data_IF_125266712004
#
_entry.id   IF_125266712004
#
_cell.length_a   1.000
_cell.length_b   1.000
_cell.length_c   1.000
_cell.angle_alpha   90.00
_cell.angle_beta   90.00
_cell.angle_gamma   90.00
#
_symmetry.space_group_name_H-M   'P 1'
#
loop_
_entity.id
_entity.type
_entity.pdbx_description
1 polymer ?
#
# COMPACT_ATOMS: atom_id res chain seq x y z
N UNK A 1 -19.35 3.75 -17.05
CA UNK A 1 -19.89 2.86 -15.59
C UNK A 1 -18.65 2.53 -14.96
N UNK A 2 -18.94 3.03 -13.45
CA UNK A 2 -18.10 3.31 -12.35
C UNK A 2 -17.28 1.68 -12.11
N UNK A 3 -16.21 1.84 -11.97
CA UNK A 3 -15.25 0.51 -11.89
C UNK A 3 -15.53 0.28 -10.51
N UNK A 4 -15.62 -1.11 -10.23
CA UNK A 4 -15.57 -1.68 -9.25
C UNK A 4 -14.45 -2.54 -8.76
N UNK A 5 -14.41 -2.28 -7.89
CA UNK A 5 -13.23 -2.57 -6.98
C UNK A 5 -14.01 -3.85 -5.96
N UNK A 6 -13.35 -5.11 -5.51
CA UNK A 6 -13.37 -5.80 -4.53
C UNK A 6 -12.32 -5.62 -3.46
N UNK A 7 -13.69 -5.78 -2.24
CA UNK A 7 -12.57 -5.43 -0.91
C UNK A 7 -13.03 -6.64 -0.01
N UNK A 8 -12.60 -6.83 1.33
CA UNK A 8 -12.66 -7.76 2.42
C UNK A 8 -13.13 -7.20 3.25
N UNK A 9 -14.18 -7.26 4.00
CA UNK A 9 -14.67 -6.83 5.38
C UNK A 9 -14.38 -7.18 6.28
N UNK A 10 -13.18 -7.53 7.35
CA UNK A 10 -12.96 -7.95 8.42
C UNK A 10 -13.58 -7.56 10.19
N UNK A 11 -13.85 -8.68 10.61
CA UNK A 11 -14.36 -8.05 12.37
C UNK A 11 -13.51 -8.85 12.67
N UNK A 12 -12.78 -7.66 14.13
CA UNK A 12 -12.34 -8.63 14.85
C UNK A 12 -12.25 -7.78 16.38
N UNK A 13 -11.90 -8.26 17.17
CA UNK A 13 -12.20 -7.52 18.83
C UNK A 13 -13.29 -6.03 18.69
N UNK A 14 -14.55 -6.38 18.34
CA UNK A 14 -15.04 -5.11 18.04
C UNK A 14 -14.46 -3.87 17.23
N UNK A 15 -13.59 -4.36 15.94
CA UNK A 15 -13.16 -3.07 15.12
C UNK A 15 -13.85 -3.74 13.81
N UNK A 16 -14.38 -2.68 12.87
CA UNK A 16 -14.41 -3.43 11.48
C UNK A 16 -13.37 -2.59 10.58
N UNK A 17 -13.48 -3.32 10.01
CA UNK A 17 -11.61 -3.09 8.84
C UNK A 17 -12.11 -3.81 7.77
N UNK A 18 -11.93 -2.74 6.84
CA UNK A 18 -11.62 -3.09 5.06
C UNK A 18 -10.44 -3.18 4.60
N UNK A 19 -10.24 -4.12 3.93
CA UNK A 19 -8.72 -4.45 3.30
C UNK A 19 -9.17 -4.27 2.05
N UNK A 20 -8.23 -3.79 0.89
CA UNK A 20 -8.83 -3.29 -0.02
C UNK A 20 -7.53 -3.56 -0.85
N UNK A 21 -6.93 -4.62 -1.65
CA UNK A 21 -6.00 -4.86 -2.69
C UNK A 21 -6.05 -4.26 -3.89
N UNK A 22 -4.91 -3.59 -4.34
CA UNK A 22 -4.60 -2.85 -5.19
C UNK A 22 -3.44 -3.86 -6.19
N UNK A 23 -3.59 -3.12 -7.86
CA UNK A 23 -2.39 -3.54 -8.67
C UNK A 23 -2.30 -2.41 -9.37
N UNK A 24 -1.07 -1.51 -9.30
CA UNK A 24 -0.63 -0.04 -10.44
C UNK A 24 0.02 -0.53 -11.92
N UNK A 25 0.32 -2.06 -11.45
CA UNK A 25 1.26 -2.51 -12.74
C UNK A 25 0.93 -4.06 -12.90
N UNK A 26 0.38 -4.39 -14.57
CA UNK A 26 0.29 -5.54 -14.98
C UNK A 26 1.18 -6.33 -15.97
N UNK A 27 1.63 -7.35 -15.42
CA UNK A 27 2.56 -8.20 -16.54
C UNK A 27 2.00 -8.93 -17.21
N UNK A 28 0.86 -9.05 -17.29
CA UNK A 28 0.06 -9.78 -18.51
C UNK A 28 -1.60 -8.96 -18.50
N UNK A 29 -1.91 -8.17 -19.93
CA UNK A 29 -2.70 -7.60 -20.02
C UNK A 29 -4.14 -7.88 -19.79
N UNK A 30 -4.24 -9.37 -20.02
CA UNK A 30 -5.71 -10.15 -19.68
C UNK A 30 -5.80 -9.97 -17.74
N UNK A 31 -4.81 -9.54 -16.94
CA UNK A 31 -4.76 -10.02 -15.49
C UNK A 31 -5.48 -8.83 -15.37
N UNK A 32 -6.32 -8.03 -16.09
CA UNK A 32 -7.11 -7.25 -15.94
C UNK A 32 -8.23 -7.50 -14.85
N UNK A 33 -9.25 -8.29 -15.54
CA UNK A 33 -10.40 -8.79 -15.54
C UNK A 33 -10.82 -9.35 -14.23
N UNK A 34 -9.01 -10.36 -13.35
CA UNK A 34 -9.18 -10.63 -12.14
C UNK A 34 -8.80 -10.15 -11.08
N UNK A 35 -8.30 -9.26 -11.02
CA UNK A 35 -7.70 -8.21 -10.13
C UNK A 35 -8.14 -7.01 -9.76
N UNK A 36 -8.12 -6.15 -8.37
CA UNK A 36 -8.16 -4.43 -8.99
C UNK A 36 -6.90 -4.25 -9.42
N UNK A 37 -7.33 -3.35 -10.24
CA UNK A 37 -6.30 -2.61 -11.22
C UNK A 37 -6.49 -0.85 -10.92
N UNK A 38 -5.76 -0.36 -10.93
CA UNK A 38 -5.49 1.13 -10.87
C UNK A 38 -4.27 1.93 -11.83
N UNK A 39 -4.89 1.92 -12.87
CA UNK A 39 -3.76 2.60 -14.42
C UNK A 39 -3.16 3.31 -13.43
N UNK A 40 -1.79 4.03 -13.37
CA UNK A 40 -1.17 5.21 -13.01
C UNK A 40 -1.62 6.20 -13.74
N UNK A 41 -2.14 6.96 -14.26
CA UNK A 41 -2.78 8.05 -14.30
C UNK A 41 -4.30 8.55 -14.25
N UNK A 42 -3.63 10.26 -14.42
CA UNK A 42 -4.58 10.65 -13.30
C UNK A 42 -6.06 10.47 -13.33
N UNK A 43 -6.29 10.07 -14.67
CA UNK A 43 -7.96 9.96 -14.48
C UNK A 43 -8.39 8.73 -13.99
N UNK A 44 -7.65 7.51 -13.66
CA UNK A 44 -8.05 6.53 -12.74
C UNK A 44 -7.88 6.69 -11.44
N UNK A 45 -6.66 7.27 -11.03
CA UNK A 45 -6.35 7.54 -9.76
C UNK A 45 -7.41 8.60 -9.02
N UNK A 46 -8.22 9.71 -9.90
CA UNK A 46 -9.38 10.43 -9.12
C UNK A 46 -10.36 9.37 -9.19
N UNK A 47 -10.64 8.59 -10.33
CA UNK A 47 -12.05 7.74 -10.20
C UNK A 47 -11.89 6.30 -8.53
N UNK A 48 -10.39 5.75 -8.74
CA UNK A 48 -10.43 5.03 -7.03
C UNK A 48 -10.52 5.81 -6.13
N UNK A 49 -10.08 7.28 -5.99
CA UNK A 49 -10.10 8.44 -4.84
C UNK A 49 -11.62 8.12 -4.64
N UNK A 50 -11.82 8.83 -5.69
CA UNK A 50 -13.83 9.05 -5.52
C UNK A 50 -14.39 7.38 -4.92
N UNK A 51 -14.07 6.37 -5.37
CA UNK A 51 -14.27 5.20 -5.01
C UNK A 51 -14.19 4.81 -3.20
N UNK A 52 -12.72 4.98 -3.39
CA UNK A 52 -12.80 4.79 -1.66
C UNK A 52 -13.32 5.76 -0.37
N UNK A 53 -13.47 7.00 -1.10
CA UNK A 53 -14.05 8.19 -0.08
C UNK A 53 -16.00 7.23 0.02
N UNK A 54 -16.10 6.89 -1.27
CA UNK A 54 -17.88 6.50 -1.36
C UNK A 54 -18.13 5.37 -0.16
N UNK A 55 -16.45 4.22 -0.20
CA UNK A 55 -16.56 2.85 0.33
C UNK A 55 -16.41 3.11 1.63
N UNK A 56 -15.30 4.36 2.42
CA UNK A 56 -15.74 4.65 3.88
C UNK A 56 -16.79 5.21 4.25
N UNK A 57 -17.55 5.63 3.56
CA UNK A 57 -18.23 6.66 3.79
C UNK A 57 -20.24 5.63 4.54
N UNK A 58 -20.34 4.49 3.26
CA UNK A 58 -20.82 3.44 3.36
C UNK A 58 -20.78 2.32 4.38
N UNK A 59 -19.50 1.87 4.38
CA UNK A 59 -19.01 0.84 5.43
C UNK A 59 -19.18 1.59 6.62
N UNK A 60 -18.55 2.92 6.92
CA UNK A 60 -18.39 3.39 8.50
C UNK A 60 -17.45 2.28 9.30
N UNK A 61 -15.93 2.20 8.53
CA UNK A 61 -14.96 1.21 8.96
C UNK A 61 -13.83 1.78 10.44
N UNK A 62 -13.46 1.15 10.98
CA UNK A 62 -12.99 1.66 12.06
C UNK A 62 -11.63 1.84 11.53
N UNK A 63 -10.96 0.71 10.85
CA UNK A 63 -9.57 1.16 10.20
C UNK A 63 -9.49 0.70 8.11
N UNK A 64 -9.57 1.42 7.32
CA UNK A 64 -9.40 0.95 6.18
C UNK A 64 -8.11 0.94 5.48
N UNK A 65 -7.21 -0.28 5.34
CA UNK A 65 -5.86 -1.10 4.58
C UNK A 65 -6.18 -0.83 3.14
N UNK A 66 -5.06 -0.48 2.67
CA UNK A 66 -4.71 -0.63 1.41
C UNK A 66 -3.67 -1.05 0.75
N UNK A 67 -3.54 -2.51 0.54
CA UNK A 67 -2.36 -2.82 -0.13
C UNK A 67 -2.29 -2.54 -1.89
N UNK A 68 -1.06 -1.83 -1.54
CA UNK A 68 -0.74 -1.57 -2.88
C UNK A 68 0.42 -2.21 -3.67
N UNK A 69 0.31 -3.34 -4.84
CA UNK A 69 1.13 -3.48 -5.71
C UNK A 69 2.17 -1.73 -6.85
N UNK A 70 2.82 -0.97 -6.23
CA UNK A 70 2.92 -0.04 -7.05
C UNK A 70 3.24 0.13 -8.25
N UNK A 71 3.11 1.38 -9.26
CA UNK A 71 4.50 1.50 -9.54
C UNK A 71 5.34 2.38 -9.62
N UNK A 72 6.21 1.44 -9.12
CA UNK A 72 7.61 2.22 -9.07
C UNK A 72 9.11 1.88 -9.57
N UNK A 73 10.43 1.98 -8.54
CA UNK A 73 11.28 1.50 -9.35
C UNK A 73 11.67 0.13 -8.56
N UNK A 74 12.21 -0.66 -9.12
CA UNK A 74 13.09 -2.14 -8.05
C UNK A 74 14.10 -1.66 -8.00
N UNK A 75 14.88 -2.27 -6.95
CA UNK A 75 15.92 -2.04 -6.33
C UNK A 75 16.02 -0.54 -5.67
N UNK A 76 15.55 0.43 -5.25
CA UNK A 76 15.84 1.90 -4.97
C UNK A 76 14.98 1.39 -3.84
N UNK A 77 15.62 2.41 -3.03
CA UNK A 77 15.30 3.14 -1.50
C UNK A 77 14.70 4.75 -1.95
N UNK A 78 14.82 4.97 -2.79
CA UNK A 78 14.12 6.42 -2.52
C UNK A 78 12.51 6.28 -3.08
N UNK A 79 12.33 7.63 -2.47
CA UNK A 79 10.42 7.60 -2.96
C UNK A 79 10.17 9.03 -3.27
N UNK A 80 9.50 8.73 -4.44
CA UNK A 80 9.71 9.58 -5.68
C UNK A 80 8.41 10.79 -5.20
N UNK A 81 9.02 11.73 -5.82
CA UNK A 81 7.60 12.91 -5.03
C UNK A 81 6.11 12.75 -5.83
N UNK A 82 6.05 11.76 -6.81
CA UNK A 82 4.84 11.10 -7.40
C UNK A 82 4.29 10.18 -6.68
N UNK A 83 4.74 9.59 -5.99
CA UNK A 83 4.55 8.51 -4.88
C UNK A 83 4.18 8.72 -4.03
N UNK A 84 4.59 9.67 -3.41
CA UNK A 84 4.34 10.21 -1.98
C UNK A 84 3.19 11.58 -2.31
N UNK A 85 3.05 12.13 -3.26
CA UNK A 85 1.70 12.95 -3.30
C UNK A 85 0.91 11.96 -3.92
N UNK A 86 0.74 11.31 -3.95
CA UNK A 86 -0.33 9.68 -4.87
C UNK A 86 -0.95 9.22 -3.18
N UNK A 87 0.25 9.00 -2.34
CA UNK A 87 0.11 8.56 -1.44
C UNK A 87 -0.56 9.15 -0.01
N UNK A 88 -0.47 10.40 -0.25
CA UNK A 88 -1.17 11.82 0.83
C UNK A 88 -2.60 11.77 -0.12
N UNK A 89 -3.10 11.96 -1.15
CA UNK A 89 -4.11 11.89 -1.43
C UNK A 89 -5.04 10.83 -1.32
N UNK A 90 -4.38 9.74 -1.07
CA UNK A 90 -4.86 8.27 -0.73
C UNK A 90 -5.59 8.69 0.37
N UNK A 91 -4.73 8.86 1.60
CA UNK A 91 -4.65 9.47 2.90
C UNK A 91 -5.62 10.39 3.07
N UNK A 92 -5.90 11.24 2.74
CA UNK A 92 -6.74 12.31 2.13
C UNK A 92 -8.22 11.83 1.90
N UNK A 93 -8.43 10.79 1.21
CA UNK A 93 -9.40 10.28 0.98
C UNK A 93 -10.70 9.03 1.68
N UNK A 94 -9.79 9.22 3.01
CA UNK A 94 -9.78 8.28 3.96
C UNK A 94 -9.28 6.68 3.84
N UNK A 95 -8.42 6.40 3.61
CA UNK A 95 -7.45 5.30 4.02
C UNK A 95 -6.96 5.75 5.30
N UNK A 96 -6.32 4.52 6.06
CA UNK A 96 -5.84 5.08 7.52
C UNK A 96 -4.65 3.97 7.33
N UNK A 97 -4.01 2.92 6.24
CA UNK A 97 -2.97 2.15 6.38
C UNK A 97 -2.89 2.46 4.49
N UNK A 98 -1.78 2.62 4.51
CA UNK A 98 -0.84 1.82 3.04
C UNK A 98 0.15 1.48 2.89
N UNK A 99 0.07 -0.09 2.79
CA UNK A 99 0.96 -1.14 2.67
C UNK A 99 1.44 -1.27 1.27
N UNK A 100 2.31 -0.51 0.91
CA UNK A 100 3.16 -0.71 -0.64
C UNK A 100 4.16 -1.83 -0.74
N UNK A 101 4.40 -2.18 -1.88
CA UNK A 101 5.24 -2.97 -2.15
C UNK A 101 5.81 -3.14 -3.61
N UNK A 102 6.66 -3.06 -4.38
CA UNK A 102 7.27 -3.71 -5.81
C UNK A 102 8.37 -3.79 -5.71
N UNK A 103 8.90 -2.84 -4.70
CA UNK A 103 10.58 -2.36 -4.84
C UNK A 103 11.84 -3.68 -5.16
N UNK A 104 11.04 -4.06 -4.35
CA UNK A 104 11.66 -5.67 -3.33
C UNK A 104 12.91 -5.52 -2.44
N UNK A 105 13.35 -4.34 -1.91
CA UNK A 105 13.77 -3.58 -0.60
C UNK A 105 12.97 -3.25 -0.02
N UNK A 106 13.75 -2.91 1.48
CA UNK A 106 13.05 -2.16 2.34
C UNK A 106 13.26 -0.61 1.79
N UNK A 107 12.00 -0.32 2.12
CA UNK A 107 11.85 1.71 1.82
C UNK A 107 11.51 2.24 3.30
N UNK A 108 11.53 3.32 3.38
CA UNK A 108 11.08 4.39 4.39
C UNK A 108 9.40 4.19 5.27
N UNK A 109 9.16 4.39 6.02
CA UNK A 109 8.11 4.84 6.46
C UNK A 109 7.39 6.32 6.66
N UNK A 110 6.26 6.17 6.39
CA UNK A 110 5.54 8.11 6.85
C UNK A 110 4.26 7.78 7.92
N UNK A 111 4.14 8.24 8.80
CA UNK A 111 3.28 8.62 10.12
C UNK A 111 2.95 10.12 9.91
N UNK A 112 1.35 10.60 9.70
CA UNK A 112 1.09 11.39 9.13
C UNK A 112 -0.29 11.75 10.13
N UNK A 113 -0.32 12.31 10.91
CA UNK A 113 -1.37 12.97 11.89
C UNK A 113 -2.61 13.78 11.26
N UNK A 114 -3.63 13.29 11.13
CA UNK A 114 -4.81 14.02 9.83
C UNK A 114 -5.10 14.92 11.00
N UNK A 115 -6.05 16.34 10.22
CA UNK A 115 -6.38 16.78 10.94
C UNK A 115 -7.46 16.64 12.79
N UNK A 116 -7.75 15.46 12.79
CA UNK A 116 -8.67 14.76 14.05
C UNK A 116 -7.55 14.21 14.82
N UNK A 117 -6.39 14.69 14.56
CA UNK A 117 -5.31 14.25 15.70
C UNK A 117 -5.59 12.42 15.37
N UNK A 118 -6.11 11.53 14.44
CA UNK A 118 -5.49 10.03 14.20
C UNK A 118 -4.10 9.84 13.56
N UNK A 119 -3.37 9.15 13.83
CA UNK A 119 -1.93 8.71 13.13
C UNK A 119 -2.86 7.72 11.70
N UNK A 120 -1.67 7.96 10.59
CA UNK A 120 -1.81 7.17 9.75
C UNK A 120 -0.47 6.67 9.19
N UNK A 121 -0.48 5.46 8.74
CA UNK A 121 0.45 5.32 7.76
C UNK A 121 1.50 4.68 6.96
N UNK A 122 1.98 5.22 6.14
CA UNK A 122 2.42 4.89 4.67
C UNK A 122 3.80 3.98 4.98
N UNK A 123 3.52 2.89 4.50
CA UNK A 123 4.86 1.87 4.24
C UNK A 123 4.98 1.72 2.69
N UNK A 124 6.32 2.15 2.08
CA UNK A 124 6.39 2.85 0.94
C UNK A 124 6.88 1.55 0.36
N UNK A 125 7.75 0.25 1.06
CA UNK A 125 7.86 -1.00 0.64
C UNK A 125 8.36 -1.31 1.93
N UNK A 126 8.01 -2.97 2.23
CA UNK A 126 8.47 -3.62 3.31
C UNK A 126 8.98 -4.73 2.89
N UNK A 127 9.86 -4.74 1.67
CA UNK A 127 11.11 -5.58 0.75
C UNK A 127 10.28 -7.37 0.66
N UNK A 128 11.24 -8.25 0.73
CA UNK A 128 10.61 -9.18 0.24
C UNK A 128 10.02 -10.09 1.61
N UNK A 129 9.59 -11.08 1.89
CA UNK A 129 8.73 -12.29 3.13
C UNK A 129 10.05 -13.16 2.81
N UNK A 130 9.78 -13.59 1.45
CA UNK A 130 10.66 -14.55 1.57
C UNK A 130 10.88 -14.64 -0.32
N UNK A 131 12.51 -14.31 -0.15
CA UNK A 131 12.54 -13.64 -1.52
C UNK A 131 14.61 -15.39 -1.96
N UNK A 132 14.51 -15.35 -3.71
CA UNK A 132 15.61 -15.79 -3.97
C UNK A 132 16.13 -14.83 -5.03
N UNK A 133 16.11 -13.30 -4.56
CA UNK A 133 16.70 -12.46 -5.67
C UNK A 133 18.18 -11.87 -5.02
N UNK A 134 18.19 -12.38 -3.69
CA UNK A 134 19.17 -12.28 -3.24
C UNK A 134 20.56 -12.62 -4.19
N UNK A 135 21.74 -12.09 -3.89
CA UNK A 135 22.73 -12.14 -4.98
C UNK A 135 23.44 -13.18 -3.70
N UNK A 136 23.49 -14.58 -4.26
CA UNK A 136 24.16 -15.54 -3.02
C UNK A 136 25.90 -15.13 -3.54
N UNK A 137 26.51 -15.25 -2.83
CA UNK A 137 27.78 -14.90 -2.53
C UNK A 137 28.91 -15.88 -3.49
N UNK A 138 28.41 -17.22 -4.00
CA UNK A 138 28.85 -18.47 -4.80
C UNK A 138 28.49 -17.91 -5.95
N UNK A 139 27.38 -17.07 -6.58
CA UNK A 139 27.31 -16.71 -7.86
C UNK A 139 28.38 -15.71 -8.59
N UNK A 140 29.12 -16.48 -9.43
CA UNK A 140 29.80 -15.65 -9.83
C UNK A 140 29.81 -14.22 -10.91
N UNK A 141 28.72 -13.77 -10.82
CA UNK A 141 28.65 -12.47 -11.25
C UNK A 141 28.83 -11.63 -10.95
N UNK A 142 30.02 -10.72 -11.66
CA UNK A 142 31.49 -9.98 -11.52
C UNK A 142 30.74 -8.50 -10.94
N UNK A 143 29.84 -8.33 -11.44
CA UNK A 143 28.81 -6.88 -10.81
C UNK A 143 27.98 -6.77 -10.03
N UNK A 144 27.77 -6.97 -8.70
CA UNK A 144 26.99 -7.19 -7.78
C UNK A 144 26.59 -5.93 -7.56
N UNK A 145 25.12 -5.68 -7.71
CA UNK A 145 24.23 -4.31 -7.24
C UNK A 145 24.17 -4.66 -6.38
N UNK A 146 24.80 -3.61 -5.27
CA UNK A 146 24.61 -3.74 -3.81
C UNK A 146 23.31 -3.55 -3.28
N UNK A 147 22.62 -3.20 -3.92
CA UNK A 147 20.63 -2.80 -3.63
C UNK A 147 20.30 -4.02 -3.74
N UNK A 148 20.61 -4.55 -4.87
CA UNK A 148 19.62 -6.19 -4.97
C UNK A 148 20.37 -6.81 -3.53
N UNK A 149 21.10 -6.76 -3.02
CA UNK A 149 21.28 -7.90 -1.72
C UNK A 149 20.47 -7.77 -1.10
N UNK A 150 20.20 -6.34 -0.58
CA UNK A 150 19.01 -6.25 0.20
C UNK A 150 17.31 -6.71 0.19
N UNK A 151 17.41 -7.28 -1.11
CA UNK A 151 16.52 -8.01 -1.47
C UNK A 151 16.26 -9.30 -0.43
N UNK A 152 16.85 -9.84 0.41
CA UNK A 152 16.90 -10.70 1.44
C UNK A 152 16.19 -10.43 2.50
N UNK A 153 16.28 -9.10 2.77
CA UNK A 153 15.35 -8.70 3.93
C UNK A 153 14.26 -7.86 3.44
N UNK A 154 13.26 -8.28 4.10
CA UNK A 154 11.71 -7.99 4.70
C UNK A 154 11.67 -7.46 6.09
N UNK A 155 10.38 -6.38 6.31
CA UNK A 155 9.84 -6.35 7.40
C UNK A 155 8.36 -6.01 7.84
N UNK A 156 8.63 -6.47 9.15
CA UNK A 156 7.16 -6.53 9.87
C UNK A 156 6.59 -5.51 10.91
N UNK A 157 5.47 -5.26 10.24
CA UNK A 157 4.90 -3.77 10.79
C UNK A 157 3.76 -4.62 12.35
N UNK A 158 3.89 -4.30 13.43
CA UNK A 158 2.94 -4.22 14.17
C UNK A 158 2.04 -3.26 14.74
N UNK A 159 0.91 -3.57 14.28
CA UNK A 159 -0.02 -2.24 14.42
C UNK A 159 -1.21 -2.40 15.46
N UNK A 160 -1.17 -1.50 16.53
CA UNK A 160 -2.05 -1.83 17.42
C UNK A 160 -3.24 -0.52 17.42
N UNK A 161 -4.20 -1.06 17.69
CA UNK A 161 -5.59 -0.40 17.22
C UNK A 161 -6.01 -0.23 18.84
N UNK A 162 -6.38 1.16 19.06
CA UNK A 162 -7.16 1.43 20.09
C UNK A 162 -8.40 2.75 20.21
N UNK A 163 -9.48 2.17 20.66
CA UNK A 163 -10.56 2.97 20.05
C UNK A 163 -10.76 4.62 21.52
N UNK A 164 -10.41 5.62 20.90
CA UNK A 164 -10.55 6.76 21.84
C UNK A 164 -11.79 6.53 22.23
N UNK A 165 -11.55 6.61 24.12
CA UNK A 165 -12.95 7.10 24.41
C UNK A 165 -13.49 7.91 24.49
N UNK A 166 -13.60 9.22 23.64
CA UNK A 166 -14.35 10.27 23.20
C UNK A 166 -15.07 10.41 21.67
N UNK A 167 -14.71 9.46 21.21
CA UNK A 167 -15.73 9.28 19.66
C UNK A 167 -16.96 8.48 20.09
N UNK A 168 -17.61 8.90 20.87
CA UNK A 168 -19.03 8.73 20.95
C UNK A 168 -19.47 9.84 20.09
N UNK A 169 -19.85 9.95 19.12
CA UNK A 169 -20.60 10.46 18.01
C UNK A 169 -21.42 10.03 16.96
#
# INVERSE_FOLDING_TARGET
ETESFTYNTIYKNGFKIIFLPITEILNRPNSKEFINYVAPVKEKRNQFINFCKNLKQKEKCDLFILSVHANDTEYTRDVTENQEKWYMQLLDCGIDIIWANHAHIIKDRKIVIDKNGAQKIIMYANGNTISGQRTNPNFTEKNVDLERDNTGDGLLYLVELKKSPNKIQ
#
